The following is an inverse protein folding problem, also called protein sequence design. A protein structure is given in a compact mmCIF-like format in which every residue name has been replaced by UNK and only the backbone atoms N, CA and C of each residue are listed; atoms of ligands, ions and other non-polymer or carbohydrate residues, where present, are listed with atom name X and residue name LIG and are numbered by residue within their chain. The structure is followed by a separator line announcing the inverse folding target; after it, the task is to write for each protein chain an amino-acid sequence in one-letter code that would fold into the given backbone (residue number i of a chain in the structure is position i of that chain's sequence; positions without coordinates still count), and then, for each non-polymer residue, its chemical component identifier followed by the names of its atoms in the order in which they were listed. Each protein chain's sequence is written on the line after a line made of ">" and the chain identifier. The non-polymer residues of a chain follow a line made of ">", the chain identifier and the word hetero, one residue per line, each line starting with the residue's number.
data_IF_059760130713
#
_entry.id   IF_059760130713
#
_cell.length_a   1.000
_cell.length_b   1.000
_cell.length_c   1.000
_cell.angle_alpha   90.00
_cell.angle_beta   90.00
_cell.angle_gamma   90.00
#
_symmetry.space_group_name_H-M   'P 1'
#
loop_
_entity.id
_entity.type
_entity.pdbx_description
1 polymer ?
#
# COMPACT_ATOMS: atom_id res chain seq x y z
N UNK A 1 -24.18 -8.88 1.57
CA UNK A 1 -23.88 -7.91 0.89
C UNK A 1 -22.28 -7.79 2.04
N UNK A 2 -21.13 -7.61 0.96
CA UNK A 2 -19.74 -7.23 1.25
C UNK A 2 -20.65 -5.77 2.17
N UNK A 3 -20.01 -5.80 3.18
CA UNK A 3 -19.97 -4.34 3.88
C UNK A 3 -18.73 -3.63 3.46
N UNK A 4 -18.77 -2.23 2.71
CA UNK A 4 -18.25 -1.77 2.91
C UNK A 4 -16.40 -1.98 4.30
N UNK A 5 -15.14 -1.80 4.20
CA UNK A 5 -14.44 -1.83 5.34
C UNK A 5 -14.65 -0.32 5.68
N UNK A 6 -14.01 -0.56 6.95
CA UNK A 6 -14.36 0.59 7.68
C UNK A 6 -13.05 0.95 7.82
N UNK A 7 -12.82 2.29 8.36
CA UNK A 7 -11.23 2.88 8.54
C UNK A 7 -10.12 2.19 9.09
N UNK A 8 -10.99 1.41 10.43
CA UNK A 8 -10.27 1.09 10.97
C UNK A 8 -9.64 -0.63 10.63
N UNK A 9 -10.69 -1.18 9.94
CA UNK A 9 -10.20 -2.62 8.91
C UNK A 9 -9.01 -2.11 7.61
N UNK A 10 -9.23 -0.91 7.04
CA UNK A 10 -8.37 -0.18 6.38
C UNK A 10 -7.50 0.07 6.90
N UNK A 11 -6.84 0.69 7.90
CA UNK A 11 -5.67 1.25 8.72
C UNK A 11 -5.10 -0.04 9.40
N UNK A 12 -6.23 -1.36 9.86
CA UNK A 12 -5.25 -2.54 10.02
C UNK A 12 -4.58 -3.30 8.65
N UNK A 13 -5.17 -3.48 7.39
CA UNK A 13 -5.16 -3.41 6.31
C UNK A 13 -3.72 -3.19 5.87
N UNK A 14 -3.55 -2.14 6.03
CA UNK A 14 -2.35 -1.15 5.74
C UNK A 14 -1.45 -1.51 6.50
N UNK A 15 -1.01 -1.47 7.62
CA UNK A 15 -0.67 -1.90 8.46
C UNK A 15 0.05 -3.40 7.86
N UNK A 16 -0.70 -4.30 7.92
CA UNK A 16 -0.28 -5.93 7.52
C UNK A 16 0.42 -6.43 6.30
N UNK A 17 -0.32 -4.71 5.41
CA UNK A 17 0.54 -4.91 3.92
C UNK A 17 1.89 -4.42 3.96
N UNK A 18 1.83 -3.35 4.60
CA UNK A 18 3.37 -2.69 5.00
C UNK A 18 4.15 -3.65 5.64
N UNK A 19 3.83 -4.15 6.69
CA UNK A 19 4.98 -4.83 7.40
C UNK A 19 5.78 -6.39 6.58
N UNK A 20 4.32 -6.43 5.56
CA UNK A 20 4.54 -7.87 4.74
C UNK A 20 5.95 -7.59 3.58
N UNK A 21 5.56 -6.28 3.04
CA UNK A 21 6.14 -5.46 1.79
C UNK A 21 7.30 -4.99 2.02
N UNK A 22 7.02 -3.71 2.69
CA UNK A 22 7.92 -2.88 2.62
C UNK A 22 9.40 -3.03 3.25
N UNK A 23 9.48 -4.14 4.21
CA UNK A 23 10.94 -4.21 5.13
C UNK A 23 12.25 -4.32 4.26
N UNK A 24 12.10 -4.88 3.43
CA UNK A 24 13.30 -5.44 2.34
C UNK A 24 12.79 -4.50 0.57
N UNK A 25 11.89 -3.87 0.66
CA UNK A 25 11.53 -3.50 -0.56
C UNK A 25 12.64 -2.28 -1.23
N UNK A 26 13.13 -2.53 -2.61
CA UNK A 26 13.83 -1.43 -3.39
C UNK A 26 13.15 0.06 -3.13
N UNK A 27 11.36 -0.45 -3.31
CA UNK A 27 10.35 0.99 -3.22
C UNK A 27 9.96 1.24 -2.03
N UNK A 28 10.51 1.20 -1.21
CA UNK A 28 10.60 1.76 0.24
C UNK A 28 10.18 2.88 0.38
N UNK A 29 11.64 3.72 -0.25
CA UNK A 29 11.51 5.42 -0.46
C UNK A 29 10.27 6.04 -1.10
N UNK A 30 10.38 5.48 -2.16
CA UNK A 30 9.15 5.73 -2.67
C UNK A 30 7.82 5.70 -2.71
N UNK A 31 7.40 4.62 -1.93
CA UNK A 31 6.27 4.18 -1.17
C UNK A 31 6.03 5.93 -0.03
N UNK A 32 6.97 5.76 0.73
CA UNK A 32 7.05 6.42 1.65
C UNK A 32 6.94 8.79 0.93
N UNK A 33 7.46 8.35 -0.12
CA UNK A 33 7.21 9.71 -0.79
C UNK A 33 5.91 9.94 -1.60
N UNK A 34 5.17 8.90 -1.70
CA UNK A 34 4.20 8.30 -2.30
C UNK A 34 2.55 8.72 -1.14
N UNK A 35 2.94 8.16 0.17
CA UNK A 35 2.12 8.52 1.06
C UNK A 35 2.36 9.90 1.49
N UNK A 36 2.92 10.86 1.26
CA UNK A 36 3.28 12.09 1.34
C UNK A 36 2.39 13.11 0.70
N UNK A 37 2.34 12.59 -0.78
CA UNK A 37 1.60 13.20 -1.64
C UNK A 37 -0.04 12.96 -1.85
N UNK A 38 0.03 11.61 -1.14
CA UNK A 38 -1.86 11.38 -0.64
C UNK A 38 -2.31 11.98 0.33
N UNK A 39 -1.22 12.81 1.37
CA UNK A 39 -1.66 13.46 2.55
C UNK A 39 -1.81 15.16 2.23
N UNK A 40 -1.53 15.18 0.72
CA UNK A 40 -1.59 16.34 0.02
C UNK A 40 -2.75 16.52 -0.78
N UNK A 41 -3.30 15.67 -1.42
CA UNK A 41 -3.83 15.73 -2.94
C UNK A 41 -5.19 14.86 -2.29
N UNK A 42 -4.98 14.37 -1.33
CA UNK A 42 -6.61 13.85 -1.27
C UNK A 42 -6.79 13.99 -0.04
N UNK A 43 -8.55 14.85 0.49
CA UNK A 43 -8.99 15.10 1.73
C UNK A 43 -9.85 13.85 2.27
N UNK A 44 -9.99 13.27 1.94
CA UNK A 44 -10.36 12.19 2.54
C UNK A 44 -9.69 11.10 3.48
N UNK A 45 -9.42 10.45 4.06
CA UNK A 45 -9.04 9.75 5.03
C UNK A 45 -8.61 8.22 4.45
N UNK A 46 -10.67 7.77 4.35
CA UNK A 46 -10.62 6.85 3.72
C UNK A 46 -9.40 6.40 2.34
N UNK A 47 -9.61 7.65 1.13
CA UNK A 47 -9.24 7.39 0.35
C UNK A 47 -7.61 7.39 -0.24
N UNK A 48 -7.49 8.00 1.28
CA UNK A 48 -5.97 8.07 1.51
C UNK A 48 -5.18 6.32 1.96
N UNK A 49 -6.20 6.24 3.17
CA UNK A 49 -5.76 4.81 3.16
C UNK A 49 -5.90 3.64 2.16
N UNK A 50 -6.96 3.68 1.12
CA UNK A 50 -7.45 2.69 0.07
C UNK A 50 -6.21 3.13 -1.07
N UNK A 51 -5.95 4.36 -0.92
CA UNK A 51 -5.07 4.61 -2.32
C UNK A 51 -3.07 3.61 -1.75
N UNK A 52 -3.05 4.06 -0.33
CA UNK A 52 -2.13 3.24 0.31
C UNK A 52 -1.71 2.01 0.31
N UNK A 53 -2.84 1.00 0.56
CA UNK A 53 -3.73 -0.33 0.55
C UNK A 53 -3.33 -0.46 -1.27
N UNK A 54 -3.95 -0.25 -2.14
CA UNK A 54 -3.25 -0.08 -3.63
C UNK A 54 -2.02 -0.25 -4.29
N UNK A 55 -0.60 0.94 -3.53
CA UNK A 55 -0.23 0.88 -3.91
C UNK A 55 0.98 -0.21 -3.26
N UNK A 56 0.95 -0.54 -2.20
CA UNK A 56 1.33 -2.08 -1.73
C UNK A 56 0.88 -2.92 -2.40
N UNK A 57 -0.24 -3.28 -2.98
CA UNK A 57 -0.21 -4.35 -4.12
C UNK A 57 0.35 -4.23 -5.17
N UNK A 58 0.54 -2.84 -5.89
CA UNK A 58 1.14 -2.90 -6.67
C UNK A 58 2.26 -3.16 -6.63
N UNK A 59 3.56 -2.45 -5.37
CA UNK A 59 4.67 -2.70 -4.85
C UNK A 59 4.78 -4.60 -4.61
N UNK A 60 3.98 -5.34 -4.14
CA UNK A 60 3.89 -6.79 -4.00
C UNK A 60 3.76 -7.34 -5.93
N UNK A 61 2.81 -7.03 -6.79
CA UNK A 61 2.98 -7.60 -7.84
C UNK A 61 4.44 -7.02 -8.87
N UNK A 62 4.90 -6.01 -8.25
CA UNK A 62 5.93 -5.75 -9.17
C UNK A 62 7.09 -6.59 -8.48
N UNK A 63 7.18 -6.56 -7.14
CA UNK A 63 8.19 -7.82 -6.27
C UNK A 63 8.39 -9.17 -6.99
N UNK A 64 6.95 -9.73 -7.12
CA UNK A 64 6.51 -11.12 -7.66
C UNK A 64 6.93 -11.10 -9.02
N UNK A 65 6.78 -10.33 -10.09
CA UNK A 65 6.72 -10.06 -11.43
C UNK A 65 8.36 -10.33 -11.81
N UNK A 66 9.11 -9.43 -10.64
CA UNK A 66 11.01 -9.49 -11.02
C UNK A 66 11.05 -10.53 -10.41
N UNK A 67 10.51 -11.31 -9.15
CA UNK A 67 11.39 -12.92 -8.36
C UNK A 67 11.21 -13.93 -9.52
N UNK A 68 10.08 -14.02 -10.69
CA UNK A 68 9.42 -15.24 -11.61
C UNK A 68 10.43 -14.80 -12.89
N UNK A 69 11.36 -13.60 -12.62
CA UNK A 69 12.10 -13.35 -14.14
C UNK A 69 13.50 -14.01 -13.75
N UNK A 70 13.72 -13.64 -12.40
CA UNK A 70 15.43 -14.06 -11.60
C UNK A 70 15.64 -15.61 -11.41
N UNK A 71 14.33 -16.91 -11.53
CA UNK A 71 14.36 -17.94 -11.29
C UNK A 71 14.73 -18.54 -12.43
#
# INVERSE_FOLDING_TARGET
>A
MPTLPDLKELQETRLRLEAKYLPASPFRESYERLCRRFEEDLADERDRLLSRCASLMLIRFIQEDIADVTD
#
